data_IF_005322194935
#
_entry.id   IF_005322194935
#
_cell.length_a   1.000
_cell.length_b   1.000
_cell.length_c   1.000
_cell.angle_alpha   90.00
_cell.angle_beta   90.00
_cell.angle_gamma   90.00
#
_symmetry.space_group_name_H-M   'P 1'
#
loop_
_entity.id
_entity.type
_entity.pdbx_description
1 polymer ?
#
# COMPACT_ATOMS: atom_id res chain seq x y z
N UNK A 1 21.27 -13.50 -5.45
CA UNK A 1 20.54 -12.81 -4.72
C UNK A 1 20.54 -11.34 -5.29
N UNK A 2 19.62 -10.55 -5.82
CA UNK A 2 19.98 -9.15 -5.97
C UNK A 2 20.01 -8.67 -4.75
N UNK A 3 20.67 -7.50 -4.68
CA UNK A 3 20.50 -6.35 -4.08
C UNK A 3 19.68 -5.49 -3.09
N UNK A 4 18.63 -5.59 -3.93
CA UNK A 4 17.39 -4.77 -3.69
C UNK A 4 16.70 -6.11 -2.52
N UNK A 5 16.07 -7.37 -3.32
CA UNK A 5 16.01 -8.14 -2.13
C UNK A 5 16.68 -7.98 -1.11
N UNK A 6 17.57 -8.29 -0.87
CA UNK A 6 18.41 -8.10 0.68
C UNK A 6 18.13 -6.86 1.29
N UNK A 7 18.05 -5.52 0.52
CA UNK A 7 17.93 -4.21 0.95
C UNK A 7 16.19 -4.34 1.51
N UNK A 8 15.40 -4.78 1.03
CA UNK A 8 13.52 -5.05 1.34
C UNK A 8 13.87 -5.74 2.35
N UNK A 9 14.55 -6.64 2.58
CA UNK A 9 14.45 -7.97 4.03
C UNK A 9 15.33 -7.17 5.29
N UNK A 10 16.11 -6.37 4.72
CA UNK A 10 16.60 -5.35 5.92
C UNK A 10 15.01 -4.52 6.38
N UNK A 11 14.50 -3.94 5.28
CA UNK A 11 14.06 -2.85 6.26
C UNK A 11 12.44 -3.16 6.14
N UNK A 12 11.79 -4.10 5.41
CA UNK A 12 10.48 -3.88 4.84
C UNK A 12 10.02 -5.30 5.57
N UNK A 13 10.94 -6.24 6.11
CA UNK A 13 10.80 -7.66 6.53
C UNK A 13 11.11 -7.85 8.20
N UNK A 14 10.45 -8.47 8.60
CA UNK A 14 10.61 -8.10 10.50
C UNK A 14 10.69 -9.93 11.04
N UNK A 15 11.57 -10.13 10.82
CA UNK A 15 11.85 -11.53 11.62
C UNK A 15 11.75 -11.39 13.20
N UNK A 16 11.37 -12.49 13.84
CA UNK A 16 11.39 -13.01 15.18
C UNK A 16 12.74 -13.78 15.76
N UNK A 17 13.38 -13.02 16.64
CA UNK A 17 14.92 -13.22 16.83
C UNK A 17 14.36 -14.76 17.51
N UNK A 18 15.80 -15.48 17.25
CA UNK A 18 15.55 -16.84 17.98
C UNK A 18 15.18 -16.73 19.32
N UNK A 19 15.67 -15.85 20.01
CA UNK A 19 15.26 -15.50 21.67
C UNK A 19 13.72 -15.76 21.80
N UNK A 20 12.89 -14.79 20.80
CA UNK A 20 11.49 -14.89 20.90
C UNK A 20 10.56 -16.01 20.25
N UNK A 21 11.63 -16.69 19.68
CA UNK A 21 10.87 -18.45 19.23
C UNK A 21 11.10 -19.60 20.18
N UNK A 22 11.89 -19.31 20.74
CA UNK A 22 11.95 -20.14 22.12
C UNK A 22 11.49 -20.07 23.23
N UNK A 23 10.98 -18.53 23.70
CA UNK A 23 9.90 -18.06 24.81
C UNK A 23 8.94 -18.76 24.02
N UNK A 24 8.23 -18.72 22.64
CA UNK A 24 7.27 -18.94 22.17
C UNK A 24 7.23 -20.74 22.46
N UNK A 25 8.06 -21.28 22.22
CA UNK A 25 7.69 -22.41 22.04
C UNK A 25 7.95 -23.49 23.48
N UNK A 26 8.39 -22.66 24.96
CA UNK A 26 8.39 -22.23 25.86
C UNK A 26 6.84 -22.63 26.66
N UNK A 27 6.43 -21.35 26.00
CA UNK A 27 5.22 -21.25 26.77
C UNK A 27 4.21 -22.16 26.18
N UNK A 28 4.23 -22.32 25.01
CA UNK A 28 3.63 -23.69 24.28
C UNK A 28 3.45 -24.98 25.21
N UNK A 29 5.09 -25.21 26.07
CA UNK A 29 4.64 -26.07 26.39
C UNK A 29 4.91 -26.35 28.04
N UNK A 30 4.04 -25.28 28.63
CA UNK A 30 3.55 -24.91 29.67
C UNK A 30 2.53 -25.69 30.07
N UNK A 31 1.69 -26.04 29.13
CA UNK A 31 0.47 -27.13 29.00
C UNK A 31 0.87 -28.09 28.60
N UNK A 32 0.56 -29.14 29.33
CA UNK A 32 0.25 -30.69 28.54
C UNK A 32 -0.05 -30.82 27.07
N UNK A 33 0.44 -31.08 25.89
CA UNK A 33 -0.41 -31.34 24.71
C UNK A 33 -1.13 -32.77 24.67
N UNK A 34 -2.25 -32.14 24.28
CA UNK A 34 -3.17 -33.72 24.11
C UNK A 34 -3.37 -34.52 23.01
N UNK A 35 -2.09 -34.37 22.61
CA UNK A 35 -2.51 -35.08 20.75
C UNK A 35 -1.19 -34.64 19.99
N UNK A 36 -0.10 -35.36 19.33
CA UNK A 36 0.70 -35.25 18.22
C UNK A 36 0.08 -33.78 17.44
N UNK A 37 -0.93 -33.96 16.75
CA UNK A 37 -2.28 -33.18 15.92
C UNK A 37 -1.74 -31.66 16.93
N UNK A 38 -1.78 -31.75 17.98
CA UNK A 38 -1.98 -30.01 18.36
C UNK A 38 -0.49 -29.72 18.19
N UNK A 39 0.89 -30.21 18.42
CA UNK A 39 2.21 -30.11 18.18
C UNK A 39 2.27 -29.76 17.20
N UNK A 40 2.26 -30.65 16.16
CA UNK A 40 2.22 -30.13 14.35
C UNK A 40 1.63 -28.30 14.01
N UNK A 41 0.02 -28.44 14.23
CA UNK A 41 -0.56 -26.99 14.21
C UNK A 41 0.21 -26.46 15.22
N UNK A 42 0.96 -26.49 16.62
CA UNK A 42 1.69 -25.17 17.48
C UNK A 42 3.24 -25.02 16.41
N UNK A 43 3.77 -26.03 16.08
CA UNK A 43 5.13 -25.85 15.39
C UNK A 43 4.43 -24.89 13.69
N UNK A 44 3.47 -25.16 13.33
CA UNK A 44 3.11 -24.49 12.02
C UNK A 44 2.42 -23.05 12.23
N UNK A 45 2.21 -22.96 13.44
CA UNK A 45 1.96 -21.68 13.94
C UNK A 45 3.15 -20.51 14.37
N UNK A 46 3.93 -21.05 15.26
CA UNK A 46 4.82 -20.58 14.95
C UNK A 46 6.06 -20.09 14.08
N UNK A 47 6.06 -21.00 13.23
CA UNK A 47 6.71 -21.09 11.67
C UNK A 47 6.11 -20.14 10.78
N UNK A 48 4.55 -19.47 11.22
CA UNK A 48 4.34 -18.97 10.26
C UNK A 48 3.82 -17.44 10.75
N UNK A 49 4.57 -17.10 11.94
CA UNK A 49 4.20 -16.19 12.72
C UNK A 49 5.93 -15.70 12.91
N UNK A 50 6.91 -16.36 12.33
CA UNK A 50 8.62 -16.16 12.24
C UNK A 50 8.84 -14.71 11.83
N UNK A 51 7.86 -14.51 10.86
CA UNK A 51 8.26 -12.61 9.89
C UNK A 51 7.05 -12.57 9.29
N UNK A 52 6.85 -10.85 9.58
CA UNK A 52 5.76 -9.77 8.75
C UNK A 52 6.61 -9.27 8.20
N UNK A 53 5.38 -9.57 6.49
CA UNK A 53 5.90 -8.35 5.80
C UNK A 53 5.29 -6.81 5.78
N UNK A 54 6.03 -5.78 5.79
CA UNK A 54 5.22 -4.29 6.23
C UNK A 54 4.55 -3.81 4.70
N UNK A 55 5.06 -4.05 3.73
CA UNK A 55 4.86 -3.59 2.27
C UNK A 55 3.67 -4.36 1.70
N UNK A 56 2.49 -3.90 2.08
CA UNK A 56 0.90 -4.60 1.88
C UNK A 56 0.86 -5.02 0.68
N UNK A 57 1.17 -4.01 -0.41
CA UNK A 57 1.05 -4.96 -2.02
C UNK A 57 1.99 -5.74 -1.94
N UNK A 58 3.08 -6.23 -1.54
CA UNK A 58 3.89 -7.44 -1.76
C UNK A 58 3.26 -8.42 -0.72
N UNK A 59 2.66 -8.00 0.23
CA UNK A 59 1.72 -9.10 0.95
C UNK A 59 1.11 -9.30 0.31
N UNK A 60 0.44 -8.92 -0.73
CA UNK A 60 -0.81 -9.60 -1.47
C UNK A 60 -0.23 -10.23 -2.41
N UNK A 61 0.61 -9.96 -3.25
CA UNK A 61 1.08 -10.50 -4.25
C UNK A 61 2.17 -11.74 -4.47
N UNK A 62 2.30 -12.04 -2.67
CA UNK A 62 2.95 -13.38 -2.88
C UNK A 62 1.72 -14.20 -2.16
N UNK A 63 1.66 -15.38 -2.22
CA UNK A 63 0.89 -16.61 -1.69
C UNK A 63 2.11 -16.83 -0.42
N UNK A 64 2.10 -16.00 0.68
CA UNK A 64 3.09 -15.86 1.67
C UNK A 64 2.70 -17.99 2.45
N UNK A 65 1.80 -18.26 2.21
CA UNK A 65 1.46 -19.63 2.50
C UNK A 65 2.29 -20.69 1.74
N UNK A 66 1.95 -20.72 1.02
CA UNK A 66 2.96 -21.43 -0.20
C UNK A 66 4.81 -21.28 0.38
N UNK A 67 4.88 -20.03 0.59
CA UNK A 67 6.42 -19.64 0.87
C UNK A 67 6.75 -19.92 2.25
N UNK A 68 5.88 -20.01 3.05
CA UNK A 68 6.09 -20.42 4.70
C UNK A 68 6.07 -22.04 4.78
N UNK A 69 5.47 -22.63 3.97
CA UNK A 69 4.69 -23.80 4.50
C UNK A 69 5.38 -24.72 3.71
N UNK A 70 5.34 -24.90 2.13
CA UNK A 70 5.80 -25.70 1.36
C UNK A 70 7.49 -26.17 0.53
N UNK A 71 8.13 -24.78 1.11
CA UNK A 71 9.48 -25.20 0.59
C UNK A 71 10.25 -26.25 1.87
N UNK A 72 11.66 -26.52 1.21
CA UNK A 72 12.32 -27.57 1.90
C UNK A 72 12.32 -27.43 3.23
N UNK A 73 13.79 -25.94 3.43
CA UNK A 73 13.44 -25.18 4.74
C UNK A 73 12.78 -24.84 5.36
N UNK A 74 11.40 -24.37 4.76
CA UNK A 74 10.01 -24.37 5.50
C UNK A 74 9.47 -25.50 6.38
N UNK A 75 9.57 -26.67 5.68
CA UNK A 75 9.56 -28.19 6.41
C UNK A 75 10.42 -28.65 7.50
N UNK A 76 11.93 -28.01 7.39
CA UNK A 76 13.13 -28.64 7.91
C UNK A 76 12.60 -28.21 9.40
N UNK A 77 12.25 -26.50 9.28
CA UNK A 77 12.60 -25.71 10.20
C UNK A 77 11.05 -26.08 10.93
N UNK A 78 9.55 -26.30 10.41
CA UNK A 78 8.76 -26.90 11.46
C UNK A 78 8.89 -28.44 12.41
N UNK A 79 9.51 -28.78 11.42
CA UNK A 79 10.17 -30.27 12.30
C UNK A 79 10.94 -29.65 13.51
N UNK A 80 11.87 -28.88 13.58
CA UNK A 80 12.99 -28.38 14.57
C UNK A 80 11.95 -28.17 15.72
N UNK A 81 11.15 -26.78 14.91
CA UNK A 81 10.21 -26.11 16.28
C UNK A 81 9.79 -28.02 16.89
N UNK A 82 9.27 -28.03 16.20
CA UNK A 82 8.16 -29.69 16.75
C UNK A 82 9.11 -30.50 17.77
N UNK A 83 10.40 -30.84 16.94
CA UNK A 83 10.99 -31.40 18.02
C UNK A 83 11.55 -30.83 19.25
N UNK A 84 11.75 -29.47 19.19
CA UNK A 84 11.67 -28.77 20.45
C UNK A 84 10.99 -28.62 21.41
N UNK A 85 9.67 -28.58 20.74
CA UNK A 85 7.87 -28.90 21.48
C UNK A 85 8.30 -29.97 22.22
N UNK A 86 8.52 -31.13 21.69
CA UNK A 86 8.19 -32.82 21.79
C UNK A 86 9.22 -32.97 23.66
N UNK A 87 10.60 -32.28 23.04
CA UNK A 87 11.84 -32.62 23.83
C UNK A 87 12.20 -31.93 24.80
N UNK A 88 11.75 -30.11 24.69
CA UNK A 88 12.25 -29.19 25.16
C UNK A 88 13.80 -28.75 24.56
N UNK A 89 14.08 -27.49 25.26
CA UNK A 89 15.10 -26.52 24.82
C UNK A 89 16.01 -27.25 26.10
N UNK A 90 16.82 -28.07 26.00
CA UNK A 90 18.00 -28.35 27.01
C UNK A 90 19.70 -27.46 27.19
N UNK A 91 19.46 -27.35 26.08
CA UNK A 91 21.15 -26.54 25.79
C UNK A 91 21.20 -25.33 24.78
N UNK A 92 22.50 -24.91 24.92
CA UNK A 92 22.85 -23.96 23.63
C UNK A 92 22.94 -24.59 22.34
N UNK A 93 23.04 -25.76 22.01
CA UNK A 93 23.12 -26.44 21.37
C UNK A 93 21.88 -26.05 20.17
N UNK A 94 20.83 -26.40 21.02
CA UNK A 94 19.27 -26.32 20.20
C UNK A 94 19.22 -24.79 19.64
N UNK A 95 19.45 -24.28 20.68
CA UNK A 95 19.29 -22.51 20.87
C UNK A 95 19.99 -22.37 19.03
N UNK A 96 21.49 -22.18 18.83
CA UNK A 96 22.28 -22.69 17.80
C UNK A 96 21.77 -23.23 16.63
N UNK A 97 21.29 -24.05 17.04
CA UNK A 97 20.50 -25.27 15.58
C UNK A 97 19.14 -24.33 15.08
N UNK A 98 18.36 -24.14 15.84
CA UNK A 98 17.13 -23.48 15.60
C UNK A 98 17.28 -22.01 15.02
N UNK A 99 18.99 -21.52 15.23
CA UNK A 99 19.13 -20.18 14.48
C UNK A 99 19.91 -20.30 13.56
N UNK A 100 20.40 -21.46 13.07
CA UNK A 100 20.85 -21.94 11.42
C UNK A 100 19.69 -22.17 10.88
N UNK A 101 18.66 -23.23 11.34
CA UNK A 101 17.33 -23.64 10.07
C UNK A 101 16.57 -21.91 10.04
N UNK A 102 16.64 -21.51 11.05
CA UNK A 102 15.45 -19.68 10.41
C UNK A 102 16.72 -18.99 9.80
N UNK A 103 17.77 -18.93 10.06
CA UNK A 103 18.27 -18.33 8.57
C UNK A 103 18.53 -19.04 7.90
N UNK A 104 18.57 -20.51 7.44
CA UNK A 104 18.19 -20.92 5.99
C UNK A 104 17.31 -21.00 5.45
N UNK A 105 15.72 -20.93 6.79
CA UNK A 105 14.25 -20.77 5.79
C UNK A 105 14.47 -19.18 4.97
N UNK A 106 14.75 -18.60 6.21
CA UNK A 106 14.98 -16.87 5.79
C UNK A 106 15.55 -16.58 4.25
N UNK A 107 16.73 -17.48 4.13
CA UNK A 107 17.42 -17.30 2.69
C UNK A 107 16.62 -17.80 1.69
N UNK A 108 16.21 -18.64 2.06
CA UNK A 108 15.13 -19.55 0.97
C UNK A 108 13.99 -18.73 0.34
N UNK A 109 13.30 -18.05 1.43
CA UNK A 109 12.32 -17.09 1.57
C UNK A 109 12.80 -16.00 0.61
N UNK A 110 13.80 -15.20 0.68
CA UNK A 110 14.20 -14.54 -0.34
C UNK A 110 14.40 -14.72 -1.93
N UNK A 111 14.84 -15.84 -1.79
CA UNK A 111 15.06 -16.70 -3.56
C UNK A 111 13.72 -16.36 -3.67
N UNK A 112 12.55 -17.19 -3.07
CA UNK A 112 11.43 -17.39 -3.85
C UNK A 112 10.49 -16.14 -3.94
N UNK A 113 11.16 -15.13 -2.79
CA UNK A 113 10.52 -13.80 -3.43
C UNK A 113 10.81 -13.30 -4.92
N UNK A 114 12.45 -13.36 -5.13
CA UNK A 114 13.41 -13.20 -6.20
C UNK A 114 12.64 -14.16 -6.89
N UNK A 115 12.22 -15.17 -6.98
CA UNK A 115 12.23 -15.90 -8.05
C UNK A 115 10.02 -15.66 -8.90
N UNK A 116 9.40 -15.21 -7.67
CA UNK A 116 8.31 -14.57 -8.21
C UNK A 116 8.08 -13.32 -8.27
N UNK A 117 8.99 -12.70 -7.97
CA UNK A 117 8.85 -11.02 -8.27
C UNK A 117 9.57 -10.67 -9.66
N UNK A 118 10.39 -11.57 -10.29
CA UNK A 118 11.45 -11.29 -11.37
C UNK A 118 11.72 -12.59 -12.35
N UNK A 119 11.56 -13.83 -11.49
CA UNK A 119 11.31 -15.01 -12.73
C UNK A 119 10.02 -15.31 -13.28
N UNK A 120 8.70 -15.02 -12.47
CA UNK A 120 7.51 -15.37 -13.19
C UNK A 120 6.86 -14.70 -14.30
N UNK A 121 6.94 -15.29 -15.49
CA UNK A 121 5.82 -14.49 -16.35
C UNK A 121 4.74 -13.96 -16.45
N UNK A 122 4.59 -13.38 -14.77
CA UNK A 122 2.98 -13.03 -14.55
C UNK A 122 3.08 -11.57 -15.24
N UNK A 123 2.63 -10.92 -16.52
CA UNK A 123 2.48 -9.51 -17.11
C UNK A 123 1.69 -8.60 -16.48
N UNK A 124 0.87 -9.12 -15.40
CA UNK A 124 -0.10 -8.14 -14.69
C UNK A 124 0.69 -7.07 -13.89
N UNK A 125 2.16 -7.09 -13.44
CA UNK A 125 2.82 -6.56 -12.60
C UNK A 125 3.09 -4.91 -13.69
N UNK A 126 2.97 -5.06 -14.78
CA UNK A 126 4.03 -4.29 -15.80
C UNK A 126 2.95 -3.21 -16.52
N UNK A 127 3.57 -1.94 -16.26
CA UNK A 127 2.45 -0.54 -16.93
C UNK A 127 1.92 -0.67 -17.96
N UNK A 128 0.36 -0.98 -18.20
CA UNK A 128 0.09 -1.41 -19.24
C UNK A 128 -0.58 -2.24 -19.91
N UNK A 129 -0.66 -3.64 -18.63
CA UNK A 129 -1.11 -5.01 -18.73
C UNK A 129 -2.87 -4.77 -18.14
N UNK A 130 -3.18 -5.72 -18.16
CA UNK A 130 -4.74 -5.91 -17.59
C UNK A 130 -4.84 -7.00 -16.87
N UNK A 131 -6.22 -7.03 -16.39
CA UNK A 131 -6.71 -8.02 -15.30
C UNK A 131 -7.06 -9.10 -16.28
N UNK A 132 -7.11 -10.42 -15.33
CA UNK A 132 -7.39 -11.52 -15.83
C UNK A 132 -9.03 -11.33 -16.73
N UNK A 133 -10.00 -10.94 -16.25
CA UNK A 133 -11.43 -10.77 -16.72
C UNK A 133 -10.79 -9.78 -18.11
N UNK A 134 -10.30 -9.40 -18.58
CA UNK A 134 -10.10 -8.64 -19.77
C UNK A 134 -9.09 -9.62 -20.96
N UNK A 135 -9.42 -10.08 -21.55
CA UNK A 135 -9.10 -11.11 -22.93
C UNK A 135 -7.90 -10.49 -22.96
N UNK A 136 -7.06 -11.47 -22.67
CA UNK A 136 -5.53 -11.27 -22.50
C UNK A 136 -4.90 -11.49 -24.45
N UNK A 137 -5.82 -11.81 -25.30
CA UNK A 137 -5.82 -12.02 -27.00
C UNK A 137 -5.86 -10.94 -27.32
N UNK A 138 -6.29 -9.73 -26.51
CA UNK A 138 -6.02 -8.05 -27.31
C UNK A 138 -4.71 -7.30 -27.49
N UNK A 139 -3.67 -7.88 -27.04
CA UNK A 139 -2.12 -7.73 -27.48
C UNK A 139 -1.55 -8.69 -27.63
N UNK A 140 -0.98 -8.45 -29.12
CA UNK A 140 -0.21 -9.26 -29.62
C UNK A 140 0.75 -10.36 -29.39
N UNK A 141 0.66 -11.30 -28.60
CA UNK A 141 1.91 -12.01 -28.13
C UNK A 141 2.97 -11.34 -27.37
N UNK A 142 3.44 -10.12 -27.13
CA UNK A 142 4.55 -9.66 -26.54
C UNK A 142 4.59 -10.22 -24.81
N UNK A 143 5.89 -10.81 -25.27
CA UNK A 143 6.47 -11.28 -23.83
C UNK A 143 7.60 -9.95 -23.68
N UNK A 144 7.19 -9.79 -21.99
CA UNK A 144 8.55 -8.54 -21.83
C UNK A 144 9.63 -9.26 -21.48
N UNK A 145 10.80 -8.74 -21.87
CA UNK A 145 12.29 -8.87 -21.43
C UNK A 145 12.26 -9.58 -20.04
N UNK A 146 13.16 -10.08 -19.72
CA UNK A 146 13.69 -10.24 -18.07
C UNK A 146 14.28 -9.11 -17.82
N UNK A 147 15.10 -8.26 -17.86
CA UNK A 147 15.21 -7.13 -17.74
C UNK A 147 14.04 -6.11 -17.49
N UNK A 148 12.95 -6.05 -17.99
CA UNK A 148 11.90 -5.29 -17.55
C UNK A 148 10.92 -5.81 -16.79
N UNK A 149 10.99 -7.15 -16.47
CA UNK A 149 10.58 -8.11 -15.11
C UNK A 149 11.26 -7.56 -14.21
N UNK A 150 12.49 -7.70 -14.07
CA UNK A 150 13.57 -7.19 -13.17
C UNK A 150 13.30 -6.19 -12.71
N UNK A 151 13.28 -5.03 -13.10
CA UNK A 151 13.09 -3.55 -13.20
C UNK A 151 11.35 -3.05 -12.40
N UNK A 152 10.58 -3.64 -12.96
CA UNK A 152 9.43 -3.66 -12.46
C UNK A 152 9.09 -3.78 -10.72
N UNK A 153 9.76 -5.51 -10.92
CA UNK A 153 9.64 -6.13 -9.88
C UNK A 153 10.66 -5.25 -8.76
N UNK A 154 11.68 -4.23 -9.05
CA UNK A 154 12.72 -3.66 -8.31
C UNK A 154 11.99 -1.91 -7.64
N UNK A 155 11.44 -1.83 -8.65
CA UNK A 155 10.30 -0.55 -8.37
C UNK A 155 9.07 -0.86 -7.48
N UNK A 156 8.45 -1.84 -7.21
CA UNK A 156 7.41 -2.42 -6.47
C UNK A 156 8.18 -2.80 -5.01
N UNK A 157 9.56 -3.24 -4.84
CA UNK A 157 10.02 -3.24 -3.49
C UNK A 157 10.46 -2.48 -2.66
N UNK A 158 10.77 -1.21 -3.94
CA UNK A 158 11.14 -0.15 -3.60
C UNK A 158 10.08 1.27 -3.10
N UNK A 159 8.80 1.19 -3.46
CA UNK A 159 7.61 1.98 -3.54
C UNK A 159 7.64 1.88 -2.45
N UNK A 160 6.22 3.02 -2.25
CA UNK A 160 5.62 3.56 -0.73
C UNK A 160 4.66 3.11 -0.98
N UNK A 161 4.11 2.01 0.21
CA UNK A 161 2.31 2.02 0.02
C UNK A 161 1.61 2.93 0.70
N UNK A 162 0.23 3.14 0.41
CA UNK A 162 -0.69 4.27 0.70
C UNK A 162 -1.77 3.32 0.80
N UNK A 163 -1.58 2.82 2.24
CA UNK A 163 -2.81 1.95 2.52
C UNK A 163 -2.63 0.68 1.80
N UNK A 164 -3.77 -0.22 1.55
CA UNK A 164 -3.54 -1.36 1.64
C UNK A 164 -3.46 -2.06 0.01
N UNK A 165 -3.97 -0.86 -0.68
CA UNK A 165 -4.08 -1.00 -1.98
C UNK A 165 -3.52 -0.25 -3.31
N UNK A 166 -2.74 0.75 -2.79
CA UNK A 166 -1.70 1.39 -3.85
C UNK A 166 -1.04 1.43 -2.57
N UNK A 167 0.20 1.61 -4.02
CA UNK A 167 1.83 2.25 -3.85
C UNK A 167 2.50 2.76 -4.98
N UNK A 168 3.66 3.84 -4.83
CA UNK A 168 3.57 4.71 -5.54
C UNK A 168 5.13 4.62 -5.30
N UNK A 169 5.86 4.62 -6.63
CA UNK A 169 7.58 4.47 -6.77
C UNK A 169 7.75 5.82 -7.45
N UNK A 170 8.48 6.59 -7.02
CA UNK A 170 9.12 7.28 -7.92
C UNK A 170 10.40 6.84 -8.55
N UNK A 171 11.01 7.37 -9.81
CA UNK A 171 12.14 6.82 -10.30
C UNK A 171 13.27 7.78 -9.62
N UNK A 172 13.13 9.04 -9.10
CA UNK A 172 14.24 9.65 -8.51
C UNK A 172 14.62 9.44 -6.90
N UNK A 173 15.87 9.13 -6.82
CA UNK A 173 16.16 8.63 -5.40
C UNK A 173 16.19 9.61 -4.50
N UNK A 174 16.45 10.95 -4.32
CA UNK A 174 16.66 11.95 -3.87
C UNK A 174 15.01 12.46 -3.15
N UNK A 175 14.05 12.04 -4.04
CA UNK A 175 12.99 12.42 -3.89
C UNK A 175 11.85 10.79 -3.22
N UNK A 176 12.08 10.26 -3.52
CA UNK A 176 12.28 9.00 -2.15
C UNK A 176 12.40 9.19 -1.12
N UNK A 177 14.07 9.27 -1.04
CA UNK A 177 13.97 9.43 0.41
C UNK A 177 13.78 10.57 1.41
N UNK A 178 13.62 11.90 1.08
CA UNK A 178 12.99 12.82 1.74
C UNK A 178 11.49 12.65 1.22
N UNK A 179 11.01 11.74 0.55
CA UNK A 179 9.10 10.90 1.13
C UNK A 179 9.32 10.36 2.51
N UNK A 180 10.14 9.47 2.28
CA UNK A 180 10.27 8.26 3.33
C UNK A 180 10.78 8.89 4.71
N UNK A 181 12.08 10.07 4.40
CA UNK A 181 12.00 10.99 6.06
C UNK A 181 10.62 11.01 6.15
N UNK A 182 10.21 12.12 5.54
CA UNK A 182 8.75 12.78 5.78
C UNK A 182 7.81 11.62 6.31
N UNK A 183 7.39 10.68 5.62
CA UNK A 183 6.74 9.57 6.33
C UNK A 183 7.48 8.57 8.12
N UNK A 184 8.71 8.78 7.73
CA UNK A 184 9.40 8.14 9.50
C UNK A 184 9.32 9.27 9.95
N UNK A 185 9.53 10.63 10.16
CA UNK A 185 9.06 11.78 10.96
C UNK A 185 7.78 12.06 11.57
N UNK A 186 6.82 11.42 10.80
CA UNK A 186 5.19 11.92 10.85
C UNK A 186 4.33 10.81 11.21
N UNK A 187 4.93 9.45 11.05
CA UNK A 187 4.01 8.36 10.76
C UNK A 187 4.91 6.94 11.09
N UNK A 188 6.34 7.04 11.41
CA UNK A 188 7.35 6.43 11.93
C UNK A 188 6.91 5.01 11.44
N UNK A 189 6.73 5.10 9.99
CA UNK A 189 7.06 4.06 9.15
C UNK A 189 7.19 4.33 7.47
N UNK A 190 8.07 3.63 6.85
CA UNK A 190 8.26 4.29 5.88
C UNK A 190 6.65 4.08 4.37
N UNK A 191 5.64 3.67 5.27
CA UNK A 191 4.16 3.85 4.71
C UNK A 191 3.13 4.11 4.97
N UNK A 192 2.29 4.47 4.49
CA UNK A 192 1.09 4.99 5.06
C UNK A 192 -0.19 4.01 5.62
N UNK A 193 -0.04 3.40 6.48
CA UNK A 193 -0.69 2.09 6.77
C UNK A 193 -2.32 2.55 6.87
N UNK A 194 -3.10 1.71 6.41
CA UNK A 194 -4.68 1.91 6.19
C UNK A 194 -5.37 3.20 7.55
N UNK A 195 -4.72 2.83 8.75
CA UNK A 195 -5.33 3.24 9.87
C UNK A 195 -5.06 4.73 9.53
N UNK A 196 -3.96 5.16 8.96
CA UNK A 196 -3.54 6.68 8.74
C UNK A 196 -4.04 7.02 7.47
N UNK A 197 -4.88 6.73 6.30
CA UNK A 197 -5.40 7.21 5.97
C UNK A 197 -6.09 8.49 6.11
N UNK A 198 -6.83 8.31 7.14
CA UNK A 198 -7.63 9.70 7.17
C UNK A 198 -6.74 11.08 7.92
N UNK A 199 -5.50 10.66 8.03
CA UNK A 199 -3.96 11.96 8.38
C UNK A 199 -4.25 12.31 6.71
N UNK A 200 -4.35 11.73 5.68
CA UNK A 200 -4.02 12.54 4.39
C UNK A 200 -5.63 12.78 3.89
N UNK A 201 -6.32 12.71 4.70
CA UNK A 201 -8.08 13.00 4.23
C UNK A 201 -8.38 11.77 3.13
N UNK A 202 -7.91 10.44 3.24
CA UNK A 202 -8.43 9.33 2.04
C UNK A 202 -9.65 8.74 2.95
N UNK A 203 -10.64 9.07 2.78
CA UNK A 203 -11.65 8.02 3.20
C UNK A 203 -11.57 6.68 2.77
N UNK A 204 -12.23 6.25 3.48
CA UNK A 204 -12.29 4.38 3.47
C UNK A 204 -12.56 4.03 1.92
N UNK A 205 -13.86 4.61 1.37
CA UNK A 205 -14.39 4.19 -0.14
C UNK A 205 -13.58 4.86 -1.12
N UNK A 206 -12.58 5.17 -1.04
CA UNK A 206 -10.91 6.31 -2.00
C UNK A 206 -9.88 5.06 -1.91
N UNK A 207 -9.64 4.60 -1.00
CA UNK A 207 -8.49 3.67 -0.44
C UNK A 207 -7.84 2.67 -1.84
N UNK A 208 -8.78 2.99 -2.83
CA UNK A 208 -8.84 1.89 -3.99
C UNK A 208 -8.40 2.81 -5.12
N UNK A 209 -8.85 3.97 -5.05
CA UNK A 209 -8.91 5.21 -6.08
C UNK A 209 -7.11 5.69 -6.88
N UNK A 210 -6.65 5.57 -7.85
CA UNK A 210 -5.12 5.44 -7.75
C UNK A 210 -5.18 7.42 -7.71
N UNK A 211 -5.78 7.97 -8.53
CA UNK A 211 -5.50 9.29 -8.73
C UNK A 211 -5.72 9.87 -7.39
N UNK A 212 -6.97 9.74 -6.85
CA UNK A 212 -7.28 10.07 -5.91
C UNK A 212 -6.55 10.04 -4.69
N UNK A 213 -6.01 8.81 -4.53
CA UNK A 213 -4.83 8.34 -3.29
C UNK A 213 -3.75 8.96 -3.42
N UNK A 214 -3.13 9.48 -5.04
CA UNK A 214 -2.13 10.32 -5.07
C UNK A 214 -2.16 11.72 -4.96
N UNK A 215 -3.15 12.28 -5.52
CA UNK A 215 -3.19 13.84 -5.50
C UNK A 215 -3.50 13.96 -4.10
N UNK A 216 -4.35 13.21 -2.86
CA UNK A 216 -4.54 14.15 -1.08
C UNK A 216 -2.93 13.25 -1.05
N UNK A 217 -2.16 12.19 -1.51
CA UNK A 217 -0.88 12.47 -0.82
C UNK A 217 0.16 13.28 -1.40
N UNK A 218 0.14 13.58 -2.05
CA UNK A 218 1.16 14.69 -2.72
C UNK A 218 0.78 15.86 -2.04
N UNK A 219 -0.59 16.43 -1.77
CA UNK A 219 -1.18 17.61 -1.15
C UNK A 219 -0.39 17.75 0.25
N UNK A 220 -0.93 16.16 0.91
CA UNK A 220 -0.05 16.07 2.48
C UNK A 220 1.49 16.19 2.61
N UNK A 221 1.90 15.44 1.66
CA UNK A 221 3.85 15.35 1.65
C UNK A 221 4.03 17.11 1.53
N UNK A 222 3.15 17.86 0.91
CA UNK A 222 4.09 19.26 0.65
C UNK A 222 3.32 19.87 1.79
N UNK A 223 2.44 19.58 2.42
CA UNK A 223 1.55 20.38 4.03
C UNK A 223 2.92 20.09 4.98
N UNK A 224 3.15 19.01 5.03
CA UNK A 224 4.27 18.40 5.86
C UNK A 224 5.47 18.76 5.88
N UNK A 225 5.98 19.82 4.95
CA UNK A 225 7.40 19.84 4.18
C UNK A 225 7.08 21.26 4.63
N UNK A 226 6.34 22.36 4.46
CA UNK A 226 6.56 23.53 4.66
C UNK A 226 6.54 23.87 6.43
N UNK A 227 6.34 23.24 7.08
CA UNK A 227 7.15 23.20 8.32
C UNK A 227 8.26 22.14 9.26
N UNK A 228 9.07 22.03 8.22
CA UNK A 228 10.45 21.58 8.18
C UNK A 228 11.67 22.21 8.48
N UNK A 229 12.80 22.27 8.69
CA UNK A 229 13.88 22.92 8.28
C UNK A 229 14.53 22.30 7.32
N UNK A 230 14.55 23.08 6.02
CA UNK A 230 14.70 22.80 4.99
C UNK A 230 16.38 22.03 4.65
N UNK A 231 15.83 20.69 4.20
CA UNK A 231 17.11 19.26 4.12
C UNK A 231 16.94 19.09 2.63
N UNK A 232 18.03 19.20 1.84
CA UNK A 232 17.89 18.92 0.77
C UNK A 232 16.39 18.93 -0.53
N UNK A 233 16.53 19.81 -1.64
CA UNK A 233 16.40 20.28 -2.67
C UNK A 233 14.82 20.59 -2.76
N UNK A 234 14.68 21.01 -3.61
CA UNK A 234 12.92 21.60 -3.81
C UNK A 234 12.32 20.37 -4.10
N UNK A 235 11.30 20.14 -2.76
CA UNK A 235 10.60 19.33 -3.11
C UNK A 235 9.58 19.28 -4.15
N UNK A 236 9.28 20.37 -4.31
CA UNK A 236 7.84 21.23 -5.04
C UNK A 236 8.43 20.71 -6.73
N UNK A 237 10.33 20.93 -6.76
CA UNK A 237 10.36 20.82 -8.04
C UNK A 237 10.57 19.64 -8.65
N UNK A 238 11.24 18.75 -7.49
CA UNK A 238 11.55 17.13 -7.55
C UNK A 238 10.02 16.26 -7.87
N UNK A 239 9.13 16.54 -7.48
CA UNK A 239 8.17 16.43 -7.46
C UNK A 239 7.48 16.65 -8.76
N UNK A 240 7.37 17.98 -9.37
CA UNK A 240 7.28 18.36 -10.64
C UNK A 240 7.63 18.45 -11.23
N UNK A 241 9.14 17.32 -11.91
CA UNK A 241 9.24 16.81 -12.74
C UNK A 241 9.45 15.02 -12.46
N UNK A 242 8.77 14.85 -11.29
CA UNK A 242 9.02 13.01 -10.86
C UNK A 242 8.17 12.43 -12.21
N UNK A 243 9.18 11.46 -12.25
CA UNK A 243 8.40 9.89 -12.96
C UNK A 243 8.33 9.07 -12.40
N UNK A 244 7.74 7.79 -12.67
CA UNK A 244 7.09 6.90 -11.76
C UNK A 244 6.27 5.99 -12.23
N UNK A 245 5.92 5.13 -11.15
CA UNK A 245 4.86 4.01 -11.06
C UNK A 245 4.07 3.83 -10.20
N UNK A 246 2.49 3.56 -10.16
CA UNK A 246 1.40 3.43 -9.58
C UNK A 246 1.19 1.64 -9.39
N UNK A 247 1.25 1.00 -8.80
CA UNK A 247 0.87 -0.28 -8.51
C UNK A 247 -0.46 -0.19 -7.50
N UNK A 248 -1.30 -1.12 -8.35
CA UNK A 248 -2.90 -1.06 -7.91
C UNK A 248 -3.02 -2.44 -7.54
N UNK A 249 -3.50 -2.80 -6.25
CA UNK A 249 -4.09 -4.34 -5.45
C UNK A 249 -5.55 -4.77 -4.98
N UNK A 250 -6.46 -3.74 -5.68
CA UNK A 250 -7.64 -3.43 -5.20
C UNK A 250 -8.20 -4.58 -4.36
N UNK A 251 -8.59 -4.87 -3.31
CA UNK A 251 -9.19 -6.03 -2.87
C UNK A 251 -8.65 -7.09 -1.85
N UNK A 252 -8.57 -8.51 -2.03
CA UNK A 252 -8.09 -9.00 -0.90
C UNK A 252 -7.39 -9.86 -2.07
N UNK A 253 -7.55 -10.02 -3.59
CA UNK A 253 -6.86 -10.53 -4.56
C UNK A 253 -5.87 -9.62 -6.06
N UNK A 254 -4.86 -11.09 -6.76
CA UNK A 254 -3.90 -10.39 -7.43
C UNK A 254 -4.95 -10.36 -8.73
N UNK A 255 -6.76 -10.59 -9.10
CA UNK A 255 -7.34 -10.71 -10.32
C UNK A 255 -7.30 -9.40 -10.80
N UNK A 256 -7.62 -8.30 -9.93
CA UNK A 256 -7.31 -6.79 -10.43
C UNK A 256 -6.61 -6.12 -9.81
N UNK A 257 -5.15 -6.61 -10.52
CA UNK A 257 -3.47 -6.12 -10.27
C UNK A 257 -3.60 -5.71 -11.52
N UNK A 258 -3.17 -4.05 -11.36
CA UNK A 258 -2.90 -3.15 -12.35
C UNK A 258 -1.99 -2.06 -12.23
N UNK A 259 -1.00 -1.37 -13.36
CA UNK A 259 0.29 -0.63 -13.09
C UNK A 259 0.16 0.45 -14.06
N UNK A 260 0.00 1.65 -13.32
CA UNK A 260 -0.29 3.01 -14.00
C UNK A 260 0.62 3.37 -13.79
N UNK A 261 2.25 4.23 -15.54
CA UNK A 261 2.72 5.30 -14.93
C UNK A 261 2.12 6.44 -14.46
N UNK A 262 3.26 6.65 -13.77
CA UNK A 262 3.08 7.75 -13.06
C UNK A 262 2.50 9.33 -14.46
N UNK A 263 1.88 9.82 -13.95
CA UNK A 263 1.11 11.01 -15.19
C UNK A 263 2.29 12.37 -15.03
N UNK A 264 2.42 13.26 -15.91
CA UNK A 264 3.58 13.98 -15.84
C UNK A 264 3.08 15.25 -14.97
N UNK A 265 3.38 15.52 -13.48
CA UNK A 265 2.89 16.26 -12.79
C UNK A 265 3.44 17.90 -13.21
N UNK A 266 4.28 18.47 -14.03
CA UNK A 266 4.09 19.19 -14.66
C UNK A 266 3.13 20.28 -14.45
N UNK A 267 2.55 20.19 -15.50
CA UNK A 267 1.03 21.30 -15.66
C UNK A 267 0.43 20.97 -14.38
N UNK A 268 0.08 19.71 -13.26
CA UNK A 268 -0.67 19.93 -11.99
C UNK A 268 0.04 20.95 -10.93
N UNK A 269 1.38 20.45 -10.96
CA UNK A 269 2.35 21.71 -10.14
C UNK A 269 2.38 23.25 -10.49
N UNK A 270 2.26 23.84 -12.10
CA UNK A 270 2.57 24.60 -12.50
C UNK A 270 1.42 25.38 -12.12
N UNK A 271 -0.28 25.07 -12.61
CA UNK A 271 -1.29 25.24 -12.54
C UNK A 271 -1.83 25.60 -11.64
N UNK A 272 -1.57 24.59 -10.08
CA UNK A 272 -2.28 24.33 -8.78
C UNK A 272 -1.37 24.81 -7.79
N UNK A 273 -0.22 23.78 -7.56
CA UNK A 273 0.61 24.04 -6.59
C UNK A 273 1.57 24.74 -6.83
N UNK A 274 1.92 25.33 -7.40
CA UNK A 274 2.14 26.92 -7.37
C UNK A 274 1.47 28.58 -6.96
N UNK A 275 0.08 27.72 -7.46
CA UNK A 275 -0.67 29.69 -7.04
C UNK A 275 -1.30 28.86 -5.89
N UNK A 276 -1.04 29.64 -5.15
CA UNK A 276 -1.40 29.62 -3.70
C UNK A 276 -3.13 29.61 -3.03
N UNK A 277 -3.74 30.35 -3.71
CA UNK A 277 -5.19 30.46 -4.06
C UNK A 277 -5.58 29.17 -4.60
N UNK A 278 -5.02 28.65 -5.76
CA UNK A 278 -5.81 27.40 -6.33
C UNK A 278 -5.07 25.99 -5.08
N UNK A 279 -3.85 25.64 -5.06
CA UNK A 279 -3.51 25.01 -4.11
C UNK A 279 -4.71 25.20 -2.70
N UNK A 280 -4.77 26.12 -2.06
CA UNK A 280 -5.80 26.31 -0.78
C UNK A 280 -7.16 25.90 -1.48
N UNK A 281 -7.77 25.95 -2.29
CA UNK A 281 -8.97 25.43 -3.12
C UNK A 281 -8.79 23.75 -3.28
N UNK A 282 -7.42 22.96 -3.66
CA UNK A 282 -7.53 21.76 -3.60
C UNK A 282 -7.60 21.05 -2.39
N UNK A 283 -7.16 21.84 -1.11
CA UNK A 283 -6.88 21.35 -0.06
C UNK A 283 -8.15 21.37 0.95
N UNK A 284 -8.94 22.77 0.46
CA UNK A 284 -10.63 23.09 0.89
C UNK A 284 -11.34 21.70 0.37
N UNK A 285 -11.28 21.42 -0.60
CA UNK A 285 -12.25 20.39 -1.66
C UNK A 285 -11.72 19.13 -0.61
N UNK A 286 -10.20 18.92 -0.77
CA UNK A 286 -9.73 17.59 0.27
C UNK A 286 -10.63 17.52 1.28
N UNK A 287 -10.27 18.17 2.45
CA UNK A 287 -11.00 18.49 3.70
C UNK A 287 -12.46 18.60 3.88
N UNK A 288 -13.32 19.34 3.08
CA UNK A 288 -14.49 19.59 3.20
C UNK A 288 -14.89 18.12 2.47
N UNK A 289 -14.17 17.49 1.56
CA UNK A 289 -15.43 16.03 1.12
C UNK A 289 -14.94 15.02 2.32
N UNK A 290 -13.65 15.56 2.67
CA UNK A 290 -13.38 14.30 4.17
C UNK A 290 -14.67 14.25 5.20
N UNK A 291 -14.10 15.37 5.71
CA UNK A 291 -15.56 15.56 7.03
C UNK A 291 -16.62 15.36 6.49
N UNK A 292 -16.88 16.00 5.63
CA UNK A 292 -18.83 15.56 5.07
C UNK A 292 -18.80 14.28 4.81
N UNK A 293 -18.24 13.43 4.39
CA UNK A 293 -18.05 12.03 4.07
C UNK A 293 -18.29 11.16 5.52
N UNK A 294 -17.71 11.70 6.75
CA UNK A 294 -17.32 11.50 7.71
C UNK A 294 -18.87 11.60 8.89
N UNK A 295 -18.84 12.75 8.76
CA UNK A 295 -20.43 13.29 8.95
C UNK A 295 -21.60 12.66 8.84
N UNK A 296 -22.10 12.46 7.24
CA UNK A 296 -22.73 11.59 6.65
C UNK A 296 -23.03 10.30 6.92
N UNK A 297 -21.87 9.83 6.78
CA UNK A 297 -21.59 8.36 7.73
C UNK A 297 -21.75 7.87 9.65
N UNK A 298 -21.95 8.86 10.57
CA UNK A 298 -22.55 8.94 11.80
C UNK A 298 -23.92 9.02 11.75
N UNK A 299 -24.55 10.25 10.63
CA UNK A 299 -25.63 10.49 11.06
C UNK A 299 -26.33 8.84 9.96
N UNK A 300 -26.41 8.72 9.02
CA UNK A 300 -26.89 7.59 8.24
C UNK A 300 -26.74 5.88 9.61
N UNK A 301 -25.84 5.98 9.98
CA UNK A 301 -25.19 5.42 11.04
C UNK A 301 -26.95 4.91 12.39
N UNK A 302 -27.04 6.60 12.54
CA UNK A 302 -28.01 6.68 13.67
C UNK A 302 -29.56 6.06 12.84
N UNK A 303 -29.70 6.46 11.46
CA UNK A 303 -30.87 6.10 10.76
C UNK A 303 -30.58 4.34 10.28
N UNK A 304 -29.84 3.55 10.36
CA UNK A 304 -29.61 2.57 10.00
C UNK A 304 -29.38 2.50 8.55
N UNK A 305 -29.24 3.32 7.48
CA UNK A 305 -29.02 3.37 6.56
C UNK A 305 -27.82 3.50 5.43
N UNK A 306 -26.72 2.86 6.87
CA UNK A 306 -24.79 2.69 6.20
C UNK A 306 -24.92 2.37 4.72
N UNK A 307 -25.63 1.64 4.32
CA UNK A 307 -25.44 0.80 2.98
C UNK A 307 -25.85 1.68 1.54
N UNK A 308 -26.55 2.74 1.96
CA UNK A 308 -27.22 3.50 0.85
C UNK A 308 -25.92 4.93 0.76
N UNK A 309 -25.56 5.06 1.64
CA UNK A 309 -24.72 6.24 2.01
C UNK A 309 -23.10 5.33 1.56
N UNK A 310 -23.22 4.65 1.50
CA UNK A 310 -21.66 3.64 1.23
C UNK A 310 -21.77 3.48 -0.44
N UNK A 311 -23.06 3.44 -0.87
CA UNK A 311 -23.05 3.07 -2.30
C UNK A 311 -23.43 4.78 -2.92
N UNK A 312 -23.67 5.42 -2.27
CA UNK A 312 -23.81 7.09 -2.72
C UNK A 312 -21.88 7.62 -3.25
N UNK A 313 -21.14 7.03 -1.83
CA UNK A 313 -20.15 7.72 -1.39
C UNK A 313 -18.88 7.00 -2.39
N UNK A 314 -19.72 5.33 -2.86
CA UNK A 314 -18.69 5.29 -4.47
C UNK A 314 -18.76 5.88 -5.43
N UNK A 315 -20.08 6.28 -5.80
CA UNK A 315 -20.27 7.25 -6.59
C UNK A 315 -19.42 8.72 -6.56
N UNK A 316 -19.41 9.05 -5.41
CA UNK A 316 -18.33 10.22 -5.45
C UNK A 316 -17.10 10.09 -5.14
N UNK A 317 -16.78 8.70 -5.02
CA UNK A 317 -15.03 8.53 -5.05
C UNK A 317 -14.57 8.29 -6.15
N UNK A 318 -15.78 7.49 -7.12
CA UNK A 318 -15.84 7.64 -8.41
C UNK A 318 -15.74 8.92 -9.42
N UNK A 319 -16.42 9.44 -9.49
CA UNK A 319 -16.35 10.98 -10.33
C UNK A 319 -15.46 12.04 -9.37
N UNK A 320 -14.91 11.49 -8.02
CA UNK A 320 -13.46 12.31 -7.58
C UNK A 320 -12.44 11.69 -8.57
N UNK A 321 -12.26 10.18 -8.46
CA UNK A 321 -11.44 9.49 -9.49
C UNK A 321 -11.09 10.00 -10.87
N UNK A 322 -12.09 10.32 -11.68
CA UNK A 322 -12.14 11.16 -12.87
C UNK A 322 -11.65 12.67 -12.48
N UNK A 323 -12.25 13.31 -11.60
CA UNK A 323 -11.84 14.67 -11.65
C UNK A 323 -10.09 14.66 -11.20
N UNK A 324 -9.47 13.62 -10.16
CA UNK A 324 -8.31 13.56 -10.05
C UNK A 324 -7.49 13.53 -10.88
N UNK A 325 -7.47 12.20 -11.46
CA UNK A 325 -7.25 11.37 -13.03
C UNK A 325 -6.87 12.72 -14.23
N UNK A 326 -7.45 13.60 -14.37
CA UNK A 326 -7.38 14.81 -15.46
C UNK A 326 -6.77 16.26 -14.99
N UNK A 327 -7.12 16.27 -13.58
CA UNK A 327 -6.61 17.38 -13.08
C UNK A 327 -4.69 16.48 -13.01
N UNK A 328 -4.07 15.50 -12.71
CA UNK A 328 -3.27 15.21 -12.34
C UNK A 328 -2.34 14.72 -13.87
N UNK A 329 -3.17 14.69 -15.15
CA UNK A 329 -2.98 14.50 -15.86
C UNK A 329 -2.43 15.72 -16.66
N UNK A 330 -3.58 16.56 -17.23
CA UNK A 330 -3.74 17.64 -17.72
C UNK A 330 -3.65 18.91 -17.23
N UNK A 331 -3.61 19.45 -16.01
CA UNK A 331 -3.76 20.16 -15.02
C UNK A 331 -4.94 21.13 -14.85
N UNK A 332 -6.21 20.46 -15.11
CA UNK A 332 -7.44 21.08 -15.67
C UNK A 332 -8.50 20.50 -15.02
N UNK A 333 -9.50 21.23 -14.42
CA UNK A 333 -10.45 20.45 -13.74
C UNK A 333 -11.69 20.26 -14.82
N UNK A 334 -12.03 19.17 -14.59
CA UNK A 334 -13.07 18.46 -15.73
C UNK A 334 -14.12 18.34 -14.84
N UNK A 335 -15.20 19.46 -15.18
CA UNK A 335 -16.20 20.37 -14.52
C UNK A 335 -17.35 19.37 -14.60
N UNK A 336 -17.69 18.28 -15.47
CA UNK A 336 -18.73 16.91 -15.02
C UNK A 336 -18.62 16.40 -14.09
N UNK A 337 -17.52 15.86 -13.84
CA UNK A 337 -17.22 15.09 -12.71
C UNK A 337 -17.12 15.83 -11.43
N UNK A 338 -17.19 16.97 -11.21
CA UNK A 338 -17.02 18.30 -10.57
C UNK A 338 -18.64 18.38 -10.20
N UNK A 339 -19.30 18.50 -10.92
CA UNK A 339 -20.59 19.13 -10.91
C UNK A 339 -21.19 17.73 -10.44
N UNK A 340 -21.16 16.64 -10.60
CA UNK A 340 -21.53 14.97 -10.18
C UNK A 340 -21.28 14.76 -8.56
N UNK A 341 -20.06 15.42 -8.49
CA UNK A 341 -19.84 15.27 -6.74
C UNK A 341 -20.99 16.51 -6.40
N UNK A 342 -20.69 17.62 -6.48
CA UNK A 342 -21.95 18.23 -6.09
C UNK A 342 -22.93 18.00 -5.86
N UNK A 343 -23.76 17.71 -6.73
CA UNK A 343 -24.94 17.14 -7.06
C UNK A 343 -25.45 15.99 -5.57
N UNK A 344 -24.43 14.95 -5.73
CA UNK A 344 -24.51 13.74 -5.02
C UNK A 344 -23.94 14.37 -2.97
N UNK A 345 -23.57 15.60 -3.39
CA UNK A 345 -23.00 16.58 -1.99
C UNK A 345 -24.36 16.97 -1.39
N UNK A 346 -24.97 17.83 -2.17
CA UNK A 346 -26.48 18.57 -2.17
C UNK A 346 -27.79 17.44 -1.77
N UNK A 347 -27.37 16.64 -2.25
CA UNK A 347 -28.67 15.23 -2.29
C UNK A 347 -28.46 14.72 -0.65
N UNK A 348 -27.06 14.37 -0.38
CA UNK A 348 -26.80 13.82 0.87
C UNK A 348 -27.44 15.14 2.09
N UNK A 349 -26.42 16.36 1.93
CA UNK A 349 -26.63 17.09 2.79
C UNK A 349 -28.14 17.27 3.35
N UNK A 350 -29.43 17.28 1.97
CA UNK A 350 -30.16 17.53 2.60
C UNK A 350 -30.84 16.33 3.00
N UNK A 351 -30.72 15.11 2.80
CA UNK A 351 -31.17 14.20 3.36
C UNK A 351 -30.87 13.71 4.32
N UNK A 352 -29.43 14.09 5.10
CA UNK A 352 -28.99 13.60 6.17
C UNK A 352 -28.85 14.74 7.42
N UNK A 353 -29.18 15.88 7.30
CA UNK A 353 -28.88 17.27 7.66
C UNK A 353 -27.76 17.47 8.16
N UNK A 354 -26.66 17.45 7.19
CA UNK A 354 -25.67 17.95 7.35
C UNK A 354 -24.82 18.78 6.40
N UNK A 355 -24.51 19.60 7.02
CA UNK A 355 -23.72 21.56 6.39
C UNK A 355 -22.75 20.78 5.75
N UNK A 356 -22.15 21.45 4.48
CA UNK A 356 -21.00 21.40 4.05
C UNK A 356 -21.15 22.79 3.35
N UNK A 357 -19.64 23.39 3.05
CA UNK A 357 -19.37 24.35 2.57
C UNK A 357 -18.22 24.07 1.19
N UNK A 358 -19.18 24.69 0.09
CA UNK A 358 -18.54 24.28 -1.05
C UNK A 358 -18.32 25.62 -2.00
N UNK A 359 -17.21 26.24 -1.01
CA UNK A 359 -16.90 27.61 -1.22
C UNK A 359 -15.95 27.35 -2.47
N UNK A 360 -15.14 26.14 -2.15
CA UNK A 360 -13.77 25.59 -3.24
C UNK A 360 -14.12 26.04 -4.92
N UNK A 361 -15.83 25.32 -4.99
CA UNK A 361 -16.12 25.39 -6.49
C UNK A 361 -16.02 26.42 -7.29
N UNK A 362 -16.20 27.53 -6.89
CA UNK A 362 -15.72 29.13 -7.18
C UNK A 362 -14.15 29.32 -7.74
N UNK A 363 -13.35 28.52 -6.91
CA UNK A 363 -12.04 28.54 -7.30
C UNK A 363 -11.76 27.32 -8.59
N UNK A 364 -12.36 26.01 -8.48
CA UNK A 364 -12.34 25.01 -8.91
C UNK A 364 -12.59 25.37 -10.55
N UNK A 365 -13.66 26.38 -10.50
CA UNK A 365 -14.20 26.73 -12.29
C UNK A 365 -13.52 27.88 -12.50
N UNK A 366 -13.42 28.67 -11.68
CA UNK A 366 -12.03 30.15 -12.67
C UNK A 366 -10.75 29.64 -13.28
N UNK A 367 -10.77 29.68 -14.35
CA UNK A 367 -9.95 29.90 -15.55
C UNK A 367 -8.53 30.77 -15.02
#
# INVERSE_FOLDING_TARGET
>A
MSSVVDEFFQDQVSFKSVEKVIEEINKCREKPFSSQKEIEEMAREIRNELFEVKHAIVRKKIEWGSVKGKTKSGRTLSQKIRDLLERGIKSTADAASLAEAIEEFKMEVMKEVERKLFGESDLRSVPGSVADEEAGNLYFGESYSGEAIQRVGTWLLQSTCIGEDIAVYFTEETLRRIIRSILMRRLRSNHVKNEELGRLRIHRVEGDKPYTVLAKFLLWVLGEEQGAPSHEGDLTELLRRAEGVIFCVPGKGKEKEFTIPLPRLDLFFSRWIAVPERRKALEDMRDSLYNFMTEVEESAERVGEQKKVENTFRLISTYGEILYADLLKSGFINHEPLRRIVDLIVELSSEYDVGTSLSFVKVLTSW
#
